data_IF_845435560980
#
_entry.id   IF_845435560980
#
_cell.length_a   1.000
_cell.length_b   1.000
_cell.length_c   1.000
_cell.angle_alpha   90.00
_cell.angle_beta   90.00
_cell.angle_gamma   90.00
#
_symmetry.space_group_name_H-M   'P 1'
#
loop_
_entity.id
_entity.type
_entity.pdbx_description
1 polymer ?
#
# COMPACT_ATOMS: atom_id res chain seq x y z
N UNK A 1 -9.31 -21.83 -14.67
CA UNK A 1 -8.49 -20.84 -15.28
C UNK A 1 -8.49 -19.87 -14.23
N UNK A 2 -7.74 -19.10 -13.99
CA UNK A 2 -7.49 -17.55 -13.38
C UNK A 2 -7.91 -16.67 -14.48
N UNK A 3 -8.70 -15.66 -14.26
CA UNK A 3 -8.32 -14.36 -15.22
C UNK A 3 -6.97 -13.75 -14.75
N UNK A 4 -6.14 -13.59 -15.63
CA UNK A 4 -4.78 -12.32 -15.33
C UNK A 4 -5.29 -11.51 -14.48
N UNK A 5 -6.16 -10.60 -14.88
CA UNK A 5 -6.39 -9.50 -13.18
C UNK A 5 -6.80 -9.88 -11.93
N UNK A 6 -7.52 -11.19 -11.74
CA UNK A 6 -7.67 -11.82 -10.60
C UNK A 6 -6.45 -12.51 -10.02
N UNK A 7 -5.16 -12.99 -10.89
CA UNK A 7 -3.86 -13.09 -10.57
C UNK A 7 -2.96 -11.83 -10.47
N UNK A 8 -3.24 -10.31 -10.88
CA UNK A 8 -2.80 -9.38 -10.77
C UNK A 8 -3.65 -8.86 -9.43
N UNK A 9 -4.48 -9.00 -9.11
CA UNK A 9 -5.08 -8.43 -7.87
C UNK A 9 -4.41 -9.03 -6.40
N UNK A 10 -4.65 -10.74 -6.64
CA UNK A 10 -3.78 -11.85 -5.43
C UNK A 10 -2.35 -11.52 -5.34
N UNK A 11 -1.67 -11.31 -6.53
CA UNK A 11 -0.27 -11.05 -6.32
C UNK A 11 0.04 -9.69 -5.83
N UNK A 12 -0.42 -8.69 -6.01
CA UNK A 12 -0.58 -7.44 -5.45
C UNK A 12 -0.68 -7.64 -3.61
N UNK A 13 -1.74 -8.12 -3.68
CA UNK A 13 -2.03 -8.37 -2.13
C UNK A 13 -1.00 -9.18 -1.25
N UNK A 14 -0.68 -10.23 -2.00
CA UNK A 14 0.58 -11.04 -1.26
C UNK A 14 1.93 -9.76 -1.55
N UNK A 15 2.51 -9.53 -2.27
CA UNK A 15 3.43 -8.93 -2.27
C UNK A 15 3.59 -7.57 -1.04
N UNK A 16 2.62 -6.75 -0.82
CA UNK A 16 2.24 -5.50 -0.21
C UNK A 16 2.06 -6.51 1.26
N UNK A 17 1.25 -7.71 1.52
CA UNK A 17 1.36 -8.50 2.68
C UNK A 17 2.76 -8.47 3.12
N UNK A 18 3.98 -9.09 2.23
CA UNK A 18 5.07 -9.65 2.38
C UNK A 18 6.02 -8.51 3.02
N UNK A 19 5.75 -7.57 1.99
CA UNK A 19 6.80 -6.45 2.23
C UNK A 19 6.43 -5.30 3.60
N UNK A 20 5.17 -4.99 3.51
CA UNK A 20 4.55 -4.06 4.67
C UNK A 20 4.23 -4.76 6.08
N UNK A 21 3.82 -5.94 6.21
CA UNK A 21 3.48 -6.86 7.52
C UNK A 21 4.41 -7.51 7.87
N UNK A 22 5.00 -8.52 6.80
CA UNK A 22 6.13 -9.77 7.38
C UNK A 22 7.44 -9.00 7.61
N UNK A 23 7.30 -8.38 6.58
CA UNK A 23 8.81 -7.41 6.52
C UNK A 23 10.20 -8.40 6.17
N UNK A 24 9.62 -9.16 5.04
CA UNK A 24 10.69 -9.98 4.28
C UNK A 24 11.34 -9.45 3.07
N UNK A 25 12.00 -8.88 3.57
CA UNK A 25 13.01 -8.08 2.38
C UNK A 25 13.10 -8.98 1.15
N UNK A 26 13.57 -10.09 1.23
CA UNK A 26 14.44 -11.14 0.68
C UNK A 26 13.16 -11.96 -0.40
N UNK A 27 12.18 -12.11 0.33
CA UNK A 27 10.68 -12.21 -0.56
C UNK A 27 10.58 -11.48 -1.26
N UNK A 28 10.21 -10.10 -0.50
CA UNK A 28 10.03 -8.74 -0.99
C UNK A 28 10.46 -8.66 -2.90
N UNK A 29 11.87 -8.98 -3.18
CA UNK A 29 12.90 -8.51 -4.03
C UNK A 29 12.29 -9.65 -5.09
N UNK A 30 11.25 -10.42 -4.92
CA UNK A 30 11.06 -11.29 -5.96
C UNK A 30 9.27 -10.72 -6.58
N UNK A 31 8.83 -9.71 -6.12
CA UNK A 31 7.38 -9.59 -6.20
C UNK A 31 7.64 -7.84 -7.08
N UNK A 32 9.17 -7.19 -6.32
CA UNK A 32 8.98 -5.49 -7.18
C UNK A 32 10.50 -5.49 -8.33
N UNK A 33 10.06 -5.21 -9.62
CA UNK A 33 10.94 -4.97 -10.44
C UNK A 33 12.49 -4.41 -9.71
N UNK A 34 13.47 -4.71 -10.50
CA UNK A 34 14.78 -4.28 -9.93
C UNK A 34 14.89 -2.88 -10.62
N UNK A 35 14.35 -2.57 -11.41
CA UNK A 35 14.03 -1.36 -12.22
C UNK A 35 12.99 -0.30 -12.00
N UNK A 36 11.94 -0.77 -11.06
CA UNK A 36 10.63 -0.37 -10.16
C UNK A 36 10.75 1.34 -10.11
N UNK A 37 9.63 1.36 -11.03
CA UNK A 37 9.28 3.41 -11.14
C UNK A 37 8.98 3.61 -9.93
N UNK A 38 9.15 4.81 -9.47
CA UNK A 38 8.26 5.10 -7.62
C UNK A 38 7.71 6.65 -8.15
N UNK A 39 6.38 7.14 -8.66
CA UNK A 39 5.99 7.88 -8.32
C UNK A 39 5.25 8.53 -7.33
N UNK A 40 5.49 8.11 -6.16
CA UNK A 40 5.12 8.45 -4.66
C UNK A 40 6.08 9.76 -4.29
N UNK A 41 5.19 11.25 -4.18
CA UNK A 41 5.84 12.15 -3.56
C UNK A 41 6.90 12.04 -2.10
N UNK A 42 6.48 10.91 -1.56
CA UNK A 42 6.93 10.57 -0.07
C UNK A 42 7.94 9.16 -0.12
N UNK A 43 8.75 9.05 -1.02
CA UNK A 43 9.02 7.77 -1.38
C UNK A 43 10.67 7.80 -2.10
N UNK A 44 11.68 7.61 -1.84
CA UNK A 44 13.16 7.56 -2.48
C UNK A 44 13.10 6.75 -3.57
N UNK A 45 13.49 7.00 -4.79
CA UNK A 45 13.54 6.13 -6.15
C UNK A 45 13.79 4.71 -5.85
N UNK A 46 13.08 3.84 -7.01
CA UNK A 46 13.79 2.52 -7.10
C UNK A 46 12.93 2.08 -5.64
N UNK A 47 12.72 0.02 -5.98
CA UNK A 47 12.40 -0.70 -4.85
C UNK A 47 13.65 -0.64 -3.64
N UNK A 48 14.44 0.04 -3.68
CA UNK A 48 15.49 0.52 -2.34
C UNK A 48 14.62 1.86 -1.50
N UNK A 49 14.66 2.36 -2.52
CA UNK A 49 13.44 3.18 -1.76
C UNK A 49 12.24 3.30 -0.64
N UNK A 50 11.62 2.58 -1.19
CA UNK A 50 10.53 1.47 -0.66
C UNK A 50 11.18 0.87 0.40
N UNK A 51 12.09 -0.10 0.37
CA UNK A 51 12.40 -0.75 1.31
C UNK A 51 13.17 0.13 2.29
N UNK A 52 13.93 0.97 2.20
CA UNK A 52 14.55 1.60 3.29
C UNK A 52 13.47 2.57 3.95
N UNK A 53 12.29 2.86 3.13
CA UNK A 53 10.80 3.79 4.09
C UNK A 53 10.39 2.38 5.08
N UNK A 54 10.18 1.43 4.56
CA UNK A 54 9.66 0.49 4.99
C UNK A 54 10.70 -0.04 6.93
N UNK A 55 11.84 -0.65 6.38
CA UNK A 55 12.96 -0.22 7.29
C UNK A 55 12.50 0.53 8.57
N UNK A 56 12.87 1.97 7.80
CA UNK A 56 12.85 2.99 8.91
C UNK A 56 11.11 3.25 9.49
N UNK A 57 10.44 2.51 9.06
CA UNK A 57 9.11 2.52 9.96
C UNK A 57 9.09 2.09 11.54
N UNK A 58 8.50 2.45 12.47
CA UNK A 58 7.91 1.61 13.60
C UNK A 58 7.36 0.07 13.03
N UNK A 59 8.06 -0.34 14.02
CA UNK A 59 8.40 -2.55 14.09
C UNK A 59 6.68 -2.65 14.00
N UNK A 60 5.74 -1.75 14.46
CA UNK A 60 4.26 -2.28 14.69
C UNK A 60 3.57 -1.45 13.28
N UNK A 61 3.98 -0.74 12.22
CA UNK A 61 3.45 -0.58 11.50
C UNK A 61 2.80 -1.96 10.32
N UNK A 62 1.43 -1.26 9.76
CA UNK A 62 0.46 -2.50 9.81
C UNK A 62 -0.10 -1.83 8.39
N UNK A 63 -0.46 -2.91 7.39
CA UNK A 63 -1.03 -2.29 6.41
C UNK A 63 -2.77 -3.29 6.37
N UNK A 64 -3.63 -2.31 6.16
CA UNK A 64 -4.92 -3.38 6.33
C UNK A 64 -5.15 -3.33 4.35
N UNK A 65 -5.90 -4.02 3.51
CA UNK A 65 -6.58 -3.60 2.36
C UNK A 65 -8.29 -3.99 2.87
N UNK A 66 -8.52 -2.97 1.83
CA UNK A 66 -9.74 -2.49 1.68
C UNK A 66 -10.74 -3.41 0.51
N UNK A 67 -10.60 -2.38 -0.42
CA UNK A 67 -10.82 -2.20 -1.78
C UNK A 67 -9.72 -2.69 -2.85
N UNK A 68 -9.64 -4.07 -3.40
CA UNK A 68 -8.93 -3.91 -3.97
C UNK A 68 -9.26 -4.16 -5.95
N UNK A 69 -9.19 -3.10 -6.89
CA UNK A 69 -9.29 -3.80 -8.08
C UNK A 69 -8.26 -3.77 -9.20
N UNK A 70 -8.52 -4.58 -10.48
CA UNK A 70 -7.87 -4.72 -11.14
C UNK A 70 -8.18 -4.16 -12.94
N UNK A 71 -7.11 -3.51 -13.65
CA UNK A 71 -7.85 -3.22 -14.86
C UNK A 71 -6.31 -3.43 -16.20
N UNK A 72 -6.47 -4.59 -16.81
CA UNK A 72 -5.06 -4.74 -17.34
C UNK A 72 -4.21 -5.52 -16.43
N UNK A 73 -2.88 -4.17 -16.75
CA UNK A 73 -2.17 -4.55 -16.07
C UNK A 73 -1.82 -3.65 -14.64
N UNK A 74 -2.75 -3.12 -14.47
CA UNK A 74 -2.94 -1.87 -13.37
C UNK A 74 -3.59 -3.01 -12.34
N UNK A 75 -3.21 -2.17 -11.05
CA UNK A 75 -4.01 -2.38 -9.91
C UNK A 75 -4.29 -1.41 -8.98
N UNK A 76 -5.44 -1.56 -8.31
CA UNK A 76 -5.78 -0.41 -7.35
C UNK A 76 -5.82 -0.92 -6.09
N UNK A 77 -5.48 -0.43 -5.10
CA UNK A 77 -5.72 -0.89 -3.65
C UNK A 77 -5.85 0.39 -2.89
N UNK A 78 -7.42 0.19 -1.97
CA UNK A 78 -7.52 1.27 -0.95
C UNK A 78 -7.21 0.84 0.52
N UNK A 79 -6.20 1.76 1.14
CA UNK A 79 -6.06 0.93 2.19
C UNK A 79 -5.49 1.42 3.61
N UNK A 80 -5.27 0.79 4.55
CA UNK A 80 -4.92 1.84 5.70
C UNK A 80 -3.24 1.26 6.09
N UNK A 81 -2.70 2.75 6.33
CA UNK A 81 -1.68 1.78 6.84
C UNK A 81 -1.40 2.58 8.40
N UNK A 82 -1.39 1.49 9.52
CA UNK A 82 -1.58 2.41 10.85
C UNK A 82 0.29 2.39 11.28
N UNK A 83 0.24 2.59 12.66
CA UNK A 83 1.67 2.93 13.01
C UNK A 83 2.66 3.21 12.57
N UNK A 84 2.42 4.52 11.61
CA UNK A 84 3.44 5.13 10.50
C UNK A 84 4.47 5.98 11.31
N UNK A 85 4.07 6.09 12.41
CA UNK A 85 5.27 6.75 13.77
C UNK A 85 5.01 8.33 13.30
N UNK A 86 3.58 8.68 12.63
CA UNK A 86 3.34 10.09 13.19
C UNK A 86 1.70 10.04 13.50
N UNK A 87 0.96 11.50 13.58
CA UNK A 87 -0.01 11.62 14.77
C UNK A 87 -1.55 10.85 14.25
N UNK A 88 -1.35 10.31 12.80
CA UNK A 88 -2.58 9.94 12.24
C UNK A 88 -2.05 8.72 11.42
N UNK A 89 -2.91 7.43 10.99
CA UNK A 89 -2.71 6.65 10.61
C UNK A 89 -2.99 7.55 9.15
N UNK A 90 -2.35 6.55 7.99
CA UNK A 90 -2.81 7.51 6.26
C UNK A 90 -3.73 6.15 5.66
N UNK A 91 -4.75 6.95 5.32
CA UNK A 91 -5.72 5.85 4.15
C UNK A 91 -4.99 6.72 2.64
N UNK A 92 -5.14 5.44 2.25
CA UNK A 92 -4.09 5.47 0.62
C UNK A 92 -4.64 4.47 -0.44
N UNK A 93 -4.88 5.73 -1.97
CA UNK A 93 -5.18 4.63 -2.77
C UNK A 93 -3.72 4.71 -3.48
N UNK A 94 -3.46 3.23 -3.61
CA UNK A 94 -2.27 2.57 -4.12
C UNK A 94 -2.41 2.31 -5.53
N UNK A 95 -1.63 3.10 -6.86
CA UNK A 95 -1.86 2.28 -8.29
C UNK A 95 -0.61 1.49 -8.39
N UNK A 96 -0.61 0.39 -8.74
CA UNK A 96 0.68 -0.10 -9.37
C UNK A 96 0.55 -0.86 -10.75
N UNK A 97 1.26 -0.80 -11.24
CA UNK A 97 1.89 -1.64 -13.05
C UNK A 97 2.31 -2.84 -12.90
N UNK A 98 1.90 -4.12 -13.78
CA UNK A 98 2.32 -4.89 -13.44
C UNK A 98 3.36 -5.26 -15.07
N UNK A 99 4.30 -5.81 -15.26
CA UNK A 99 5.47 -6.02 -16.03
C UNK A 99 6.13 -7.09 -16.26
N UNK A 100 6.04 -8.14 -16.74
CA UNK A 100 6.91 -9.03 -16.91
C UNK A 100 7.02 -10.17 -15.94
N UNK A 101 5.46 -9.98 -14.83
CA UNK A 101 4.77 -10.76 -13.49
C UNK A 101 6.02 -9.99 -12.58
N UNK A 102 6.00 -8.84 -12.85
CA UNK A 102 6.64 -8.11 -11.33
C UNK A 102 5.89 -6.64 -11.35
N UNK A 103 6.11 -6.46 -10.09
CA UNK A 103 5.69 -4.42 -9.79
C UNK A 103 6.96 -3.64 -10.33
N UNK A 104 6.25 -3.10 -11.48
CA UNK A 104 7.24 -2.31 -12.17
C UNK A 104 7.46 -0.43 -11.98
N UNK A 105 5.54 -0.45 -11.55
CA UNK A 105 5.57 1.12 -11.46
C UNK A 105 4.38 1.41 -10.56
N UNK A 106 4.58 2.55 -9.62
CA UNK A 106 3.54 2.89 -8.67
C UNK A 106 3.40 4.07 -8.37
N UNK A 107 2.19 4.76 -7.87
CA UNK A 107 1.61 5.90 -7.60
C UNK A 107 0.39 5.54 -6.35
N UNK A 108 0.46 7.43 -5.53
CA UNK A 108 0.11 7.28 -4.63
C UNK A 108 -0.95 8.27 -3.65
N UNK A 109 -1.86 8.54 -3.43
CA UNK A 109 -2.46 9.88 -3.33
C UNK A 109 -2.64 8.89 -1.57
N UNK A 110 -2.09 9.88 -0.52
CA UNK A 110 -1.95 9.81 0.79
C UNK A 110 -2.70 11.02 1.21
N UNK A 111 -3.73 10.22 2.36
CA UNK A 111 -4.66 11.51 3.63
C UNK A 111 -4.57 11.00 4.97
N UNK A 112 -4.02 11.70 6.00
CA UNK A 112 -4.16 11.39 7.42
C UNK A 112 -5.91 10.76 7.54
N UNK A 113 -5.79 10.23 8.33
CA UNK A 113 -6.87 9.30 8.47
C UNK A 113 -7.84 10.14 9.39
N UNK A 114 -9.18 11.08 8.99
CA UNK A 114 -10.04 11.79 9.99
C UNK A 114 -10.60 11.15 10.85
N UNK A 115 -10.58 11.35 12.88
CA UNK A 115 -11.11 10.81 13.51
C UNK A 115 -12.92 11.34 13.21
N UNK A 116 -13.61 10.72 14.04
CA UNK A 116 -14.93 11.14 13.94
C UNK A 116 -15.26 12.61 14.10
N UNK A 117 -14.65 13.32 14.90
CA UNK A 117 -14.75 14.81 15.37
C UNK A 117 -14.28 15.70 14.14
N UNK A 118 -13.13 15.04 12.98
CA UNK A 118 -12.77 15.45 11.90
C UNK A 118 -13.69 15.36 10.67
N UNK A 119 -14.01 13.98 10.58
CA UNK A 119 -14.91 14.46 9.72
C UNK A 119 -16.18 14.55 8.76
N UNK A 120 -15.70 15.50 8.24
CA UNK A 120 -17.10 16.53 7.93
C UNK A 120 -18.39 15.68 7.33
N UNK A 121 -18.00 14.46 6.62
CA UNK A 121 -19.58 13.68 6.41
C UNK A 121 -19.71 12.98 6.75
N UNK A 122 -18.88 12.79 8.28
CA UNK A 122 -19.86 11.69 9.54
C UNK A 122 -20.04 10.61 9.79
N UNK A 123 -18.63 9.63 8.01
CA UNK A 123 -18.44 8.74 8.26
C UNK A 123 -16.87 8.27 7.55
N UNK A 124 -16.70 7.45 8.31
CA UNK A 124 -14.79 6.59 8.43
C UNK A 124 -14.53 6.99 6.64
N UNK A 125 -13.34 7.21 6.57
CA UNK A 125 -12.34 6.96 5.74
C UNK A 125 -12.33 5.03 4.90
N UNK A 126 -11.94 4.58 6.20
CA UNK A 126 -11.84 3.21 5.71
C UNK A 126 -12.14 2.21 6.62
N UNK A 127 -12.96 1.61 6.14
CA UNK A 127 -13.88 0.66 6.91
C UNK A 127 -15.09 0.78 7.77
N UNK A 128 -15.60 0.19 8.72
CA UNK A 128 -17.32 0.28 8.67
C UNK A 128 -17.28 1.27 10.10
N UNK A 129 -15.85 1.61 11.37
CA UNK A 129 -15.73 2.42 12.13
C UNK A 129 -14.40 3.51 11.86
N UNK A 130 -14.64 4.80 12.76
CA UNK A 130 -13.17 5.64 13.06
C UNK A 130 -12.63 4.81 13.54
N UNK A 131 -11.48 5.54 13.74
CA UNK A 131 -10.38 5.11 14.48
C UNK A 131 -10.27 6.24 15.58
N UNK A 132 -9.77 5.79 16.77
CA UNK A 132 -9.50 6.40 17.81
C UNK A 132 -7.87 6.33 18.03
N UNK A 133 -7.82 7.87 18.28
CA UNK A 133 -6.23 8.48 18.43
C UNK A 133 -6.66 8.81 20.13
N UNK A 134 -5.44 8.44 20.88
CA UNK A 134 -4.94 8.83 22.05
C UNK A 134 -4.33 9.90 22.58
#
# INVERSE_FOLDING_TARGET
MIAAEDRNRAFVLEAFDTLFNRRDYAAAQRFWSPDYIQHSAHIAPGREGLFELVKAAPPDMRYENGLVVASGDHVMLHGRFSNVGQPADWIVADVVRIEDGLLAEHWDVIQDEATRDESVSGLPMFGAVFPVRT
#
